data_IF_523448866805
#
_entry.id   IF_523448866805
#
_cell.length_a   1.000
_cell.length_b   1.000
_cell.length_c   1.000
_cell.angle_alpha   90.00
_cell.angle_beta   90.00
_cell.angle_gamma   90.00
#
_symmetry.space_group_name_H-M   'P 1'
#
loop_
_entity.id
_entity.type
_entity.pdbx_description
1 polymer ?
#
# COMPACT_ATOMS: atom_id res chain seq x y z
N UNK A 1 35.20 -34.01 -50.30
CA UNK A 1 34.25 -34.82 -49.20
C UNK A 1 34.39 -33.87 -48.11
N UNK A 2 32.82 -34.07 -48.28
CA UNK A 2 32.26 -33.78 -46.47
C UNK A 2 32.42 -33.38 -45.63
N UNK A 3 32.48 -31.98 -45.03
CA UNK A 3 32.32 -32.27 -43.56
C UNK A 3 31.04 -30.83 -43.40
N UNK A 4 29.79 -30.90 -43.44
CA UNK A 4 28.32 -30.83 -42.66
C UNK A 4 28.59 -30.64 -41.45
N UNK A 5 28.86 -29.14 -40.74
CA UNK A 5 28.72 -29.18 -39.17
C UNK A 5 27.27 -28.24 -38.86
N UNK A 6 25.88 -29.06 -38.57
CA UNK A 6 25.21 -28.12 -38.03
C UNK A 6 24.92 -26.99 -37.33
N UNK A 7 24.17 -25.91 -37.82
CA UNK A 7 24.14 -24.96 -37.23
C UNK A 7 23.21 -24.93 -35.57
N UNK A 8 23.28 -24.85 -33.94
CA UNK A 8 23.10 -25.02 -33.04
C UNK A 8 21.53 -24.45 -32.86
N UNK A 9 20.46 -25.14 -32.46
CA UNK A 9 19.36 -24.24 -32.56
C UNK A 9 19.52 -23.43 -31.48
N UNK A 10 19.23 -21.87 -31.27
CA UNK A 10 19.27 -21.07 -30.56
C UNK A 10 17.48 -20.54 -30.62
N UNK A 11 17.16 -21.47 -29.62
CA UNK A 11 15.53 -21.24 -28.83
C UNK A 11 15.62 -22.11 -28.18
N UNK A 12 15.55 -21.74 -27.16
CA UNK A 12 14.75 -21.98 -26.04
C UNK A 12 15.79 -20.96 -24.74
N UNK A 13 15.44 -20.10 -24.52
CA UNK A 13 15.60 -18.90 -23.13
C UNK A 13 14.43 -17.84 -22.46
N UNK A 14 13.46 -18.45 -23.15
CA UNK A 14 12.40 -17.04 -22.54
C UNK A 14 10.94 -18.13 -22.21
N UNK A 15 11.48 -18.15 -20.61
CA UNK A 15 11.05 -19.26 -19.90
C UNK A 15 11.15 -19.20 -18.58
N UNK A 16 11.82 -17.90 -17.60
CA UNK A 16 11.94 -17.90 -16.24
C UNK A 16 12.17 -16.58 -15.88
N UNK A 17 10.52 -15.83 -15.48
CA UNK A 17 10.68 -15.32 -14.28
C UNK A 17 9.06 -14.53 -14.59
N UNK A 18 7.88 -15.26 -14.34
CA UNK A 18 6.69 -14.36 -13.98
C UNK A 18 6.33 -15.82 -13.28
N UNK A 19 6.86 -15.71 -12.11
CA UNK A 19 5.46 -15.60 -11.15
C UNK A 19 5.13 -13.81 -9.97
N UNK A 20 4.66 -13.47 -11.08
CA UNK A 20 4.33 -12.37 -10.21
C UNK A 20 2.66 -12.72 -9.43
N UNK A 21 3.60 -12.69 -8.41
CA UNK A 21 2.26 -13.40 -6.83
C UNK A 21 1.14 -12.74 -7.07
N UNK A 22 0.23 -13.38 -7.41
CA UNK A 22 -1.31 -12.93 -7.39
C UNK A 22 -1.37 -13.10 -6.02
N UNK A 23 -0.85 -11.80 -5.16
CA UNK A 23 -1.45 -11.61 -4.00
C UNK A 23 -2.79 -10.99 -3.80
N UNK A 24 -3.44 -12.17 -3.12
CA UNK A 24 -4.89 -12.11 -2.87
C UNK A 24 -5.05 -10.69 -2.26
N UNK A 25 -5.33 -9.53 -2.90
CA UNK A 25 -5.88 -8.22 -2.02
C UNK A 25 -6.79 -8.83 -1.37
N UNK A 26 -6.63 -8.58 -0.33
CA UNK A 26 -7.58 -9.12 1.44
C UNK A 26 -7.50 -7.41 1.47
N UNK A 27 -8.85 -7.28 1.64
CA UNK A 27 -9.60 -5.79 1.12
C UNK A 27 -8.71 -5.27 2.55
N UNK A 28 -8.52 -3.70 2.29
CA UNK A 28 -8.39 -3.20 3.70
C UNK A 28 -8.85 -3.41 4.90
N UNK A 29 -8.04 -3.74 6.63
CA UNK A 29 -8.64 -4.01 7.42
C UNK A 29 -9.73 -2.67 7.91
N UNK A 30 -11.27 -3.34 8.60
CA UNK A 30 -12.31 -2.25 8.55
C UNK A 30 -12.12 -0.86 9.41
N UNK A 31 -11.34 -1.35 10.18
CA UNK A 31 -10.88 0.29 11.17
C UNK A 31 -9.73 0.81 10.57
N UNK A 32 -8.99 0.63 9.23
CA UNK A 32 -8.34 1.37 8.42
C UNK A 32 -9.00 1.41 7.50
N UNK A 33 -9.65 0.99 6.85
CA UNK A 33 -10.91 1.65 6.11
C UNK A 33 -11.82 2.76 6.55
N UNK A 34 -12.00 2.76 7.96
CA UNK A 34 -12.53 3.86 8.06
C UNK A 34 -11.69 5.23 8.51
N UNK A 35 -11.00 4.69 8.81
CA UNK A 35 -9.37 5.90 9.30
C UNK A 35 -9.22 6.65 7.96
N UNK A 36 -9.20 5.95 6.50
CA UNK A 36 -8.65 6.06 5.38
C UNK A 36 -10.05 7.47 4.88
N UNK A 37 -11.18 6.85 4.71
CA UNK A 37 -12.71 7.51 4.56
C UNK A 37 -12.47 8.71 5.77
N UNK A 38 -12.41 8.73 6.79
CA UNK A 38 -11.81 10.16 7.89
C UNK A 38 -11.05 11.06 7.30
N UNK A 39 -10.08 10.61 7.20
CA UNK A 39 -8.66 11.54 6.88
C UNK A 39 -9.32 11.84 5.48
N UNK A 40 -9.89 11.45 4.50
CA UNK A 40 -9.94 12.69 3.17
C UNK A 40 -11.40 13.76 3.07
N UNK A 41 -12.16 12.92 4.44
CA UNK A 41 -13.46 14.21 4.66
C UNK A 41 -12.49 15.26 4.86
N UNK A 42 -11.91 14.77 5.85
CA UNK A 42 -10.89 16.18 6.71
C UNK A 42 -10.06 16.86 5.90
N UNK A 43 -9.24 15.81 5.14
CA UNK A 43 -8.56 16.57 4.17
C UNK A 43 -9.30 17.69 2.83
N UNK A 44 -10.48 16.80 2.46
CA UNK A 44 -10.62 17.22 1.06
C UNK A 44 -11.91 18.17 1.18
N UNK A 45 -12.51 18.14 2.17
CA UNK A 45 -13.82 18.35 2.40
C UNK A 45 -14.44 19.79 3.69
N UNK A 46 -13.83 19.24 4.69
CA UNK A 46 -12.99 20.30 5.89
C UNK A 46 -12.61 21.52 5.75
N UNK A 47 -13.51 22.93 6.18
CA UNK A 47 -12.12 23.94 6.14
C UNK A 47 -11.07 24.16 6.69
N UNK A 48 -10.26 25.21 6.37
CA UNK A 48 -9.16 24.84 6.64
C UNK A 48 -8.62 25.04 8.16
N UNK A 49 -9.95 25.55 8.48
CA UNK A 49 -9.73 26.34 10.19
C UNK A 49 -9.97 25.19 11.21
N UNK A 50 -10.99 24.03 10.52
CA UNK A 50 -11.32 23.36 11.35
C UNK A 50 -10.47 21.65 11.11
N UNK A 51 -9.74 21.92 10.28
CA UNK A 51 -9.31 20.86 9.54
C UNK A 51 -8.00 20.28 10.62
N UNK A 52 -7.07 20.95 11.31
CA UNK A 52 -6.57 20.49 11.98
C UNK A 52 -6.37 19.88 13.13
N UNK A 53 -7.69 20.38 13.94
CA UNK A 53 -8.44 19.80 15.33
C UNK A 53 -8.89 18.59 14.81
N UNK A 54 -9.50 18.31 13.15
CA UNK A 54 -10.08 17.18 13.24
C UNK A 54 -8.60 16.24 13.17
N UNK A 55 -7.75 16.16 12.58
CA UNK A 55 -6.64 15.83 11.81
C UNK A 55 -5.66 15.31 12.81
N UNK A 56 -5.46 16.40 14.03
CA UNK A 56 -5.22 15.73 15.64
C UNK A 56 -5.99 14.61 16.21
N UNK A 57 -7.22 15.27 16.20
CA UNK A 57 -7.66 13.92 16.33
C UNK A 57 -7.75 12.57 15.96
N UNK A 58 -7.68 12.63 14.81
CA UNK A 58 -7.25 11.47 13.67
C UNK A 58 -6.46 10.82 13.96
N UNK A 59 -4.74 12.05 14.39
CA UNK A 59 -3.92 11.23 14.70
C UNK A 59 -4.09 10.57 15.92
N UNK A 60 -4.88 10.66 17.13
CA UNK A 60 -4.67 9.78 18.14
C UNK A 60 -5.99 8.24 18.01
N UNK A 61 -6.70 8.30 16.60
CA UNK A 61 -6.91 7.68 16.51
C UNK A 61 -6.19 6.16 15.66
N UNK A 62 -5.30 6.98 14.21
CA UNK A 62 -4.48 6.52 14.37
C UNK A 62 -3.55 5.54 14.74
N UNK A 63 -3.10 6.39 15.56
CA UNK A 63 -2.58 5.72 16.80
C UNK A 63 -3.24 4.38 17.49
N UNK A 64 -4.06 4.42 17.77
CA UNK A 64 -5.06 3.26 18.08
C UNK A 64 -4.87 2.22 17.53
N UNK A 65 -5.56 2.10 16.09
CA UNK A 65 -5.40 1.38 15.24
C UNK A 65 -3.90 0.73 14.45
N UNK A 66 -2.95 1.50 14.85
CA UNK A 66 -2.00 0.97 15.12
C UNK A 66 -1.26 0.02 15.57
N UNK A 67 -1.39 0.55 17.20
CA UNK A 67 -1.78 -0.42 18.28
C UNK A 67 -2.31 -1.52 18.30
N UNK A 68 -3.62 -1.70 17.71
CA UNK A 68 -4.13 -2.59 17.49
C UNK A 68 -3.76 -3.75 16.41
N UNK A 69 -3.38 -2.84 15.60
CA UNK A 69 -2.47 -3.97 14.22
C UNK A 69 -1.16 -3.34 14.22
N UNK A 70 -0.73 -4.29 14.99
CA UNK A 70 1.27 -3.69 14.74
C UNK A 70 1.80 -4.12 13.83
N UNK A 71 1.52 -5.29 13.27
CA UNK A 71 2.20 -5.85 12.09
C UNK A 71 1.64 -5.77 10.71
N UNK A 72 0.67 -4.66 10.76
CA UNK A 72 0.20 -5.13 9.65
C UNK A 72 0.16 -3.60 8.96
N UNK A 73 0.67 -3.70 7.59
CA UNK A 73 1.15 -2.78 6.70
C UNK A 73 -0.23 -1.51 6.45
N UNK A 74 -0.85 -1.81 6.53
CA UNK A 74 -1.90 -1.12 5.90
C UNK A 74 -2.13 0.10 7.14
N UNK A 75 -2.00 -0.54 8.86
CA UNK A 75 -2.07 0.45 9.89
C UNK A 75 -1.13 1.08 9.57
N UNK A 76 -0.03 0.63 9.87
CA UNK A 76 1.23 1.48 9.77
C UNK A 76 1.22 2.71 8.86
N UNK A 77 1.01 2.36 7.25
CA UNK A 77 0.99 3.17 6.42
C UNK A 77 -0.43 4.44 6.57
N UNK A 78 -1.46 4.09 6.62
CA UNK A 78 -2.45 5.14 7.56
C UNK A 78 -1.79 5.96 8.47
N UNK A 79 -1.62 5.09 9.61
CA UNK A 79 -0.83 5.92 10.59
C UNK A 79 0.36 6.96 10.32
N UNK A 80 0.72 6.90 9.48
CA UNK A 80 2.16 7.88 8.83
C UNK A 80 1.54 8.64 7.93
N UNK A 81 0.54 8.33 6.78
CA UNK A 81 -0.29 9.69 5.97
C UNK A 81 -1.14 10.62 6.82
N UNK A 82 -1.78 9.87 8.01
CA UNK A 82 -2.42 11.06 8.93
C UNK A 82 -1.38 11.90 9.97
N UNK A 83 0.09 11.41 10.28
CA UNK A 83 0.79 12.37 11.26
C UNK A 83 1.63 12.90 9.87
N UNK A 84 1.60 12.85 9.05
CA UNK A 84 2.25 13.90 7.49
C UNK A 84 1.02 14.78 7.29
N UNK A 85 0.07 14.49 7.69
CA UNK A 85 -0.92 15.68 7.03
C UNK A 85 -1.01 16.97 8.16
N UNK A 86 -0.12 16.82 9.67
CA UNK A 86 -0.23 17.70 10.43
C UNK A 86 1.28 18.47 10.40
N UNK A 87 1.67 18.16 9.62
CA UNK A 87 3.39 18.69 9.18
C UNK A 87 3.28 19.74 8.12
#
# INVERSE_FOLDING_TARGET
MNRSCRKPRIFSALGLCMIAGAGWAAGLPPQVAQLQDRWAVITYQLPKPQRVVALEALAQQSDQVRHALPDDADALIWDGIVRSSLA
#
